data_IF_958273385604
#
_entry.id   IF_958273385604
#
_cell.length_a   1.000
_cell.length_b   1.000
_cell.length_c   1.000
_cell.angle_alpha   90.00
_cell.angle_beta   90.00
_cell.angle_gamma   90.00
#
_symmetry.space_group_name_H-M   'P 1'
#
loop_
_entity.id
_entity.type
_entity.pdbx_description
1 polymer ?
#
# COMPACT_ATOMS: atom_id res chain seq x y z
N UNK A 1 -20.95 -38.34 28.17
CA UNK A 1 -21.00 -37.31 27.42
C UNK A 1 -21.99 -37.42 26.47
N UNK A 2 -22.89 -36.39 26.40
CA UNK A 2 -24.24 -36.59 25.57
C UNK A 2 -24.42 -35.02 24.82
N UNK A 3 -23.81 -34.52 24.62
CA UNK A 3 -23.74 -33.23 23.82
C UNK A 3 -23.13 -33.09 22.14
N UNK A 4 -23.83 -32.70 21.20
CA UNK A 4 -23.77 -32.54 19.91
C UNK A 4 -23.64 -30.86 19.61
N UNK A 5 -22.51 -30.21 20.17
CA UNK A 5 -22.39 -28.99 19.50
C UNK A 5 -22.80 -28.50 17.85
N UNK A 6 -23.40 -27.59 17.99
CA UNK A 6 -23.59 -27.39 15.69
C UNK A 6 -22.66 -26.72 16.01
N UNK A 7 -21.82 -26.95 14.41
CA UNK A 7 -20.93 -26.01 14.20
C UNK A 7 -21.49 -25.16 13.03
N UNK A 8 -21.46 -23.79 12.57
CA UNK A 8 -21.81 -23.24 11.71
C UNK A 8 -20.73 -23.14 10.28
N UNK A 9 -21.71 -23.32 10.03
CA UNK A 9 -20.38 -22.83 8.28
C UNK A 9 -20.33 -22.25 7.88
N UNK A 10 -18.93 -21.50 7.44
CA UNK A 10 -18.31 -20.23 7.01
C UNK A 10 -18.19 -20.68 5.26
N UNK A 11 -18.52 -19.80 4.70
CA UNK A 11 -18.24 -19.82 3.14
C UNK A 11 -16.29 -19.64 2.29
N UNK A 12 -16.08 -20.45 2.30
CA UNK A 12 -14.76 -20.40 1.72
C UNK A 12 -14.28 -19.46 1.35
N UNK A 13 -15.09 -18.60 0.22
CA UNK A 13 -14.71 -17.74 -0.56
C UNK A 13 -15.34 -16.58 -0.56
N UNK A 14 -16.41 -16.12 0.10
CA UNK A 14 -17.63 -15.41 0.10
C UNK A 14 -17.63 -14.68 1.32
N UNK A 15 -17.20 -15.16 2.73
CA UNK A 15 -17.09 -14.79 4.00
C UNK A 15 -17.08 -13.74 4.02
N UNK A 16 -16.13 -12.93 3.51
CA UNK A 16 -15.74 -11.01 3.93
C UNK A 16 -16.71 -10.68 2.98
N UNK A 17 -18.08 -10.74 2.39
CA UNK A 17 -18.51 -10.17 2.18
C UNK A 17 -19.82 -9.74 2.56
N UNK A 18 -19.83 -10.66 3.97
CA UNK A 18 -20.93 -10.37 4.87
C UNK A 18 -20.81 -9.40 5.69
N UNK A 19 -19.88 -8.61 5.70
CA UNK A 19 -19.54 -7.42 6.76
C UNK A 19 -19.27 -6.56 5.91
N UNK A 20 -19.07 -5.04 5.85
CA UNK A 20 -17.99 -4.01 5.69
C UNK A 20 -16.77 -4.10 6.11
N UNK A 21 -16.40 -4.30 7.43
CA UNK A 21 -15.55 -4.57 8.10
C UNK A 21 -14.79 -5.46 7.07
N UNK A 22 -15.21 -6.80 7.05
CA UNK A 22 -14.45 -7.68 6.38
C UNK A 22 -14.06 -7.62 4.36
N UNK A 23 -14.84 -6.43 3.93
CA UNK A 23 -14.53 -6.04 2.73
C UNK A 23 -13.30 -5.23 2.72
N UNK A 24 -13.64 -4.11 3.79
CA UNK A 24 -12.28 -2.74 4.06
C UNK A 24 -11.14 -4.20 3.95
N UNK A 25 -11.28 -5.07 5.12
CA UNK A 25 -9.96 -6.06 5.71
C UNK A 25 -9.46 -6.42 3.87
N UNK A 26 -10.32 -6.97 3.56
CA UNK A 26 -10.20 -7.52 2.14
C UNK A 26 -9.39 -6.36 1.06
N UNK A 27 -10.16 -5.36 0.82
CA UNK A 27 -9.54 -4.02 -0.10
C UNK A 27 -8.01 -3.75 0.13
N UNK A 28 -7.91 -3.41 1.73
CA UNK A 28 -6.20 -3.69 2.06
C UNK A 28 -5.35 -4.76 1.77
N UNK A 29 -5.90 -5.70 1.78
CA UNK A 29 -4.60 -6.83 1.36
C UNK A 29 -4.75 -7.15 0.00
N UNK A 30 -5.72 -6.60 -0.89
CA UNK A 30 -5.85 -6.52 -2.40
C UNK A 30 -4.53 -5.55 -2.91
N UNK A 31 -4.23 -4.45 -1.94
CA UNK A 31 -3.42 -3.34 -2.29
C UNK A 31 -2.35 -4.22 -2.78
N UNK A 32 -1.99 -5.24 -2.18
CA UNK A 32 -0.40 -5.63 -2.75
C UNK A 32 0.07 -6.44 -4.04
N UNK A 33 -1.35 -6.46 -4.94
CA UNK A 33 -1.54 -6.82 -6.05
C UNK A 33 -0.83 -5.81 -7.18
N UNK A 34 -1.37 -4.33 -6.90
CA UNK A 34 -1.08 -2.93 -7.35
C UNK A 34 0.53 -2.49 -6.90
N UNK A 35 0.61 -3.07 -5.93
CA UNK A 35 2.11 -3.06 -5.39
C UNK A 35 3.02 -3.53 -6.23
N UNK A 36 2.65 -5.35 -6.04
CA UNK A 36 4.01 -5.97 -6.78
C UNK A 36 4.00 -6.07 -8.00
N UNK A 37 2.94 -5.49 -8.93
CA UNK A 37 2.57 -5.24 -10.28
C UNK A 37 4.11 -3.71 -10.63
N UNK A 38 3.63 -2.74 -9.98
CA UNK A 38 3.95 -1.54 -9.94
C UNK A 38 5.69 -1.83 -9.90
N UNK A 39 6.28 -2.76 -8.70
CA UNK A 39 7.30 -3.35 -8.63
C UNK A 39 8.38 -3.65 -9.81
N UNK A 40 7.40 -4.88 -10.32
CA UNK A 40 7.95 -5.26 -11.26
C UNK A 40 8.39 -4.27 -12.66
N UNK A 41 7.02 -3.77 -12.92
CA UNK A 41 7.84 -2.60 -13.72
C UNK A 41 8.83 -1.94 -13.85
N UNK A 42 9.04 -0.77 -12.08
CA UNK A 42 10.50 -0.36 -11.90
C UNK A 42 11.55 -1.56 -12.10
N UNK A 43 11.49 -2.77 -11.73
CA UNK A 43 12.68 -3.91 -12.00
C UNK A 43 12.96 -4.02 -13.17
N UNK A 44 11.67 -4.00 -14.30
CA UNK A 44 11.48 -4.03 -15.85
C UNK A 44 12.51 -2.42 -16.22
N UNK A 45 12.18 -1.43 -15.57
CA UNK A 45 12.72 -0.26 -15.76
C UNK A 45 14.10 -0.40 -15.65
N UNK A 46 14.66 -0.49 -14.59
CA UNK A 46 16.03 -1.00 -14.33
C UNK A 46 16.59 -1.89 -14.92
N UNK A 47 16.58 -3.13 -15.31
CA UNK A 47 16.30 -3.79 -16.54
C UNK A 47 16.47 -3.17 -17.90
N UNK A 48 15.61 -2.72 -18.14
CA UNK A 48 16.08 -1.60 -19.53
C UNK A 48 17.02 -0.57 -19.36
N UNK A 49 17.28 -0.03 -18.57
CA UNK A 49 18.24 0.99 -18.03
C UNK A 49 19.55 0.42 -18.01
N UNK A 50 19.88 -0.63 -17.68
CA UNK A 50 21.10 -1.77 -17.51
C UNK A 50 21.46 -1.88 -18.86
N UNK A 51 20.36 -2.12 -20.23
CA UNK A 51 20.24 -2.30 -21.42
C UNK A 51 20.84 -0.81 -22.43
N UNK A 52 21.12 -0.08 -22.06
CA UNK A 52 21.67 1.26 -22.47
C UNK A 52 20.62 2.57 -23.12
N UNK A 53 20.55 3.50 -23.56
CA UNK A 53 19.88 4.42 -23.75
C UNK A 53 18.56 4.34 -24.84
N UNK A 54 18.73 3.48 -25.74
CA UNK A 54 17.65 3.29 -26.63
C UNK A 54 16.44 2.42 -26.11
N UNK A 55 17.00 1.33 -24.99
CA UNK A 55 16.61 0.31 -24.59
C UNK A 55 15.32 0.82 -23.02
N UNK A 56 16.20 2.05 -22.80
CA UNK A 56 15.25 2.71 -21.59
C UNK A 56 13.95 3.87 -22.63
N UNK A 57 14.87 4.46 -23.29
CA UNK A 57 13.35 5.27 -24.26
C UNK A 57 12.49 4.54 -24.88
N UNK A 58 12.82 3.38 -24.75
CA UNK A 58 11.39 2.98 -25.61
C UNK A 58 10.65 2.28 -24.31
N UNK A 59 10.91 2.13 -23.24
CA UNK A 59 10.90 1.92 -21.24
C UNK A 59 9.39 2.94 -21.52
N UNK A 60 10.27 4.10 -21.58
CA UNK A 60 9.50 5.81 -21.21
C UNK A 60 8.43 5.60 -22.02
N UNK A 61 8.39 5.32 -23.08
CA UNK A 61 8.01 5.74 -24.10
C UNK A 61 6.52 4.55 -23.80
N UNK A 62 6.75 3.42 -23.96
CA UNK A 62 5.43 2.40 -22.66
C UNK A 62 4.97 2.89 -21.51
N UNK A 63 5.39 3.76 -21.29
CA UNK A 63 4.92 4.60 -19.83
C UNK A 63 3.54 5.40 -19.77
N UNK A 64 4.11 6.42 -21.30
CA UNK A 64 2.97 7.20 -21.85
C UNK A 64 1.92 6.79 -22.70
N UNK A 65 2.01 5.20 -22.50
CA UNK A 65 0.35 4.42 -23.31
C UNK A 65 -0.65 4.91 -22.59
N UNK A 66 -1.94 5.33 -22.77
CA UNK A 66 -3.24 5.13 -21.77
C UNK A 66 -3.04 4.33 -20.90
N UNK A 67 -2.92 3.00 -21.37
CA UNK A 67 -3.39 2.05 -20.35
C UNK A 67 -2.36 1.81 -19.33
N UNK A 68 -0.65 2.19 -19.89
CA UNK A 68 0.26 2.70 -18.33
C UNK A 68 -0.32 4.01 -17.83
N UNK A 69 -0.46 4.70 -18.38
CA UNK A 69 -0.92 5.95 -17.30
C UNK A 69 -2.14 5.66 -16.73
N UNK A 70 -3.37 5.34 -16.99
CA UNK A 70 -4.18 4.63 -16.10
C UNK A 70 -4.23 3.69 -15.14
N UNK A 71 -3.05 2.60 -15.12
CA UNK A 71 -2.73 1.44 -14.73
C UNK A 71 -1.82 2.39 -13.25
N UNK A 72 -0.88 3.17 -13.84
CA UNK A 72 0.00 4.06 -12.73
C UNK A 72 -0.83 4.83 -11.84
N UNK A 73 -1.88 5.22 -12.32
CA UNK A 73 -3.04 6.18 -11.83
C UNK A 73 -3.92 5.51 -10.62
N UNK A 74 -4.37 4.15 -11.16
CA UNK A 74 -5.07 3.21 -10.30
C UNK A 74 -3.91 2.73 -9.23
N UNK A 75 -2.35 2.19 -9.47
CA UNK A 75 -1.30 2.16 -8.62
C UNK A 75 -1.42 3.03 -7.38
N UNK A 76 -1.19 4.07 -7.80
CA UNK A 76 -1.23 5.15 -7.06
C UNK A 76 -2.06 5.54 -5.75
N UNK A 77 -3.44 5.45 -6.45
CA UNK A 77 -4.56 5.33 -5.71
C UNK A 77 -4.61 4.25 -4.46
N UNK A 78 -3.95 2.80 -4.81
CA UNK A 78 -3.97 1.67 -3.98
C UNK A 78 -2.78 1.89 -3.34
N UNK A 79 -1.55 2.07 -3.77
CA UNK A 79 -0.73 2.69 -2.71
C UNK A 79 -0.96 3.57 -1.65
N UNK A 80 -1.33 4.78 -2.19
CA UNK A 80 -2.18 5.69 -0.65
C UNK A 80 -3.29 5.06 0.33
N UNK A 81 -4.33 4.61 -0.62
CA UNK A 81 -4.85 3.66 0.51
C UNK A 81 -4.42 2.47 1.22
N UNK A 82 -3.34 1.84 0.61
CA UNK A 82 -1.95 0.58 1.71
C UNK A 82 -1.65 1.75 2.52
N UNK A 83 -0.84 3.30 2.29
CA UNK A 83 -0.34 4.30 3.28
C UNK A 83 -0.93 4.39 4.80
N UNK A 84 -2.22 4.75 4.50
CA UNK A 84 -2.96 5.22 5.07
C UNK A 84 -3.68 3.93 6.01
N UNK A 85 -3.81 3.33 5.57
CA UNK A 85 -4.58 1.67 6.44
C UNK A 85 -3.57 1.34 7.30
N UNK A 86 -1.88 1.45 6.66
CA UNK A 86 -0.86 0.98 7.51
C UNK A 86 -0.28 1.91 8.57
N UNK A 87 -0.65 3.37 8.75
CA UNK A 87 -0.13 4.48 9.34
C UNK A 87 -1.03 3.97 10.71
N UNK A 88 -2.33 4.05 10.33
CA UNK A 88 -3.38 3.75 11.63
C UNK A 88 -3.62 2.51 12.06
N UNK A 89 -2.54 1.30 11.79
CA UNK A 89 -2.26 0.06 12.29
C UNK A 89 -1.03 -0.13 13.24
N UNK A 90 -0.27 1.05 13.05
CA UNK A 90 1.10 1.31 13.47
C UNK A 90 1.06 1.44 14.96
N UNK A 91 0.52 2.26 15.29
CA UNK A 91 0.32 2.23 17.26
C UNK A 91 0.01 0.89 17.74
N UNK A 92 -0.79 0.22 16.96
CA UNK A 92 -1.00 -1.28 17.72
C UNK A 92 0.31 -2.02 18.00
N UNK A 93 1.42 -2.10 16.85
CA UNK A 93 2.51 -2.59 16.93
C UNK A 93 3.72 -2.10 17.61
N UNK A 94 3.50 -0.59 18.05
CA UNK A 94 4.73 0.28 18.53
C UNK A 94 3.71 0.84 19.65
N UNK A 95 3.34 0.15 20.72
CA UNK A 95 3.17 0.92 22.00
C UNK A 95 4.71 1.27 23.08
N UNK A 96 4.26 2.55 22.45
CA UNK A 96 5.83 3.28 23.25
C UNK A 96 5.27 3.65 24.33
N UNK A 97 5.95 3.46 25.66
CA UNK A 97 5.97 3.67 27.07
C UNK A 97 6.20 4.87 27.50
N UNK A 98 5.26 5.91 27.95
CA UNK A 98 6.18 7.20 28.52
C UNK A 98 6.17 7.20 29.87
N UNK A 99 6.51 7.11 31.00
CA UNK A 99 6.55 7.21 32.88
C UNK A 99 5.66 5.89 32.68
N UNK A 100 4.77 6.16 33.55
CA UNK A 100 3.36 5.43 34.01
C UNK A 100 2.51 5.16 32.33
N UNK A 101 2.50 5.98 31.65
CA UNK A 101 1.34 6.38 30.34
C UNK A 101 2.20 5.09 29.12
N UNK A 102 1.04 4.71 28.52
CA UNK A 102 1.48 4.77 27.15
C UNK A 102 1.08 6.13 26.05
N UNK A 103 2.39 6.54 24.87
CA UNK A 103 2.07 7.49 23.69
C UNK A 103 1.07 7.39 23.67
N UNK A 104 0.13 8.22 23.04
CA UNK A 104 -1.04 8.21 22.33
C UNK A 104 -1.03 8.14 20.93
N UNK A 105 -1.59 7.27 20.08
CA UNK A 105 -1.74 6.35 19.24
C UNK A 105 -1.67 7.50 17.91
N UNK A 106 -2.57 8.55 17.95
CA UNK A 106 -2.72 9.40 17.24
C UNK A 106 -1.57 10.61 17.06
N UNK A 107 -0.54 10.41 17.99
CA UNK A 107 1.01 11.22 17.96
C UNK A 107 1.66 10.28 16.74
N UNK A 108 1.59 8.69 17.17
CA UNK A 108 2.06 8.52 15.89
C UNK A 108 2.38 8.11 14.74
N UNK A 109 0.01 8.16 14.44
CA UNK A 109 -0.28 8.23 13.10
C UNK A 109 0.26 9.67 12.54
N UNK A 110 -0.15 10.97 13.45
CA UNK A 110 0.44 12.27 13.09
C UNK A 110 2.10 12.42 12.52
N UNK A 111 2.90 11.64 13.80
CA UNK A 111 4.12 11.57 13.27
C UNK A 111 4.54 11.15 11.08
N UNK A 112 3.84 10.24 11.22
CA UNK A 112 3.79 9.22 10.06
C UNK A 112 3.34 9.62 8.31
N UNK A 113 2.35 10.50 8.87
CA UNK A 113 2.01 11.53 7.96
C UNK A 113 3.06 12.83 7.76
N UNK A 114 3.34 13.06 8.85
CA UNK A 114 4.55 14.33 8.45
C UNK A 114 5.69 14.17 8.24
N UNK A 115 6.08 12.51 8.25
CA UNK A 115 7.42 12.14 7.60
C UNK A 115 7.02 11.78 6.34
N UNK A 116 5.79 11.34 5.99
CA UNK A 116 5.23 11.29 4.84
C UNK A 116 5.25 12.54 3.53
N UNK A 117 4.99 13.37 4.20
CA UNK A 117 4.71 14.74 3.24
C UNK A 117 6.20 15.06 2.96
N UNK A 118 6.77 15.01 4.18
CA UNK A 118 8.43 15.84 4.14
C UNK A 118 9.03 14.91 3.00
N UNK A 119 8.97 13.68 2.91
CA UNK A 119 9.40 12.58 1.95
C UNK A 119 9.05 12.85 1.00
N UNK A 120 7.77 13.30 0.82
CA UNK A 120 7.42 13.51 -0.85
C UNK A 120 7.85 14.75 -1.10
N UNK A 121 7.91 15.53 -0.16
CA UNK A 121 8.40 16.82 -1.15
C UNK A 121 9.78 16.78 -1.49
N UNK A 122 11.01 16.36 -0.83
CA UNK A 122 12.09 15.77 -0.96
C UNK A 122 12.29 15.22 -2.17
N UNK A 123 11.51 14.01 -2.28
CA UNK A 123 11.69 12.95 -3.82
C UNK A 123 11.10 13.94 -4.69
N UNK A 124 10.17 14.93 -5.34
CA UNK A 124 9.62 15.76 -5.66
C UNK A 124 10.95 16.89 -5.91
N UNK A 125 11.38 17.60 -5.20
CA UNK A 125 12.36 18.26 -5.32
C UNK A 125 13.87 17.36 -5.89
N UNK A 126 14.13 16.37 -5.45
CA UNK A 126 15.06 15.44 -6.10
C UNK A 126 15.33 15.48 -7.50
N UNK A 127 13.97 15.26 -7.78
CA UNK A 127 13.26 14.79 -9.97
C UNK A 127 13.17 15.54 -10.16
N UNK A 128 13.80 17.04 -9.67
CA UNK A 128 13.23 18.57 -10.30
C UNK A 128 11.98 18.42 -10.57
N UNK A 129 10.87 18.34 -9.86
CA UNK A 129 9.02 18.69 -9.99
C UNK A 129 9.25 20.14 -9.43
N UNK A 130 9.84 19.76 -7.94
CA UNK A 130 9.42 21.27 -7.41
C UNK A 130 11.42 22.26 -7.63
#
# INVERSE_FOLDING_TARGET
>A
MSRKPYIREVPKASWYLRQGRYVRYMAREVTCVFIGIHTFLLLAGVGALSKGPEAYDAFLASLQSPLSVAFLTVALLFTIYHSISWFNVTPQAMPIQTGEDFLPGGIIIGAHYGIWVVATIVVLFLVGVL
#
